data_IF_823437169536
#
_entry.id   IF_823437169536
#
_cell.length_a   1.000
_cell.length_b   1.000
_cell.length_c   1.000
_cell.angle_alpha   90.00
_cell.angle_beta   90.00
_cell.angle_gamma   90.00
#
_symmetry.space_group_name_H-M   'P 1'
#
loop_
_entity.id
_entity.type
_entity.pdbx_description
1 polymer ?
#
# COMPACT_ATOMS: atom_id res chain seq x y z
N UNK A 1 57.19 -49.04 -23.05
CA UNK A 1 57.23 -48.96 -22.06
C UNK A 1 56.94 -50.40 -21.28
N UNK A 2 57.90 -50.91 -20.54
CA UNK A 2 57.95 -52.76 -20.41
C UNK A 2 56.80 -53.44 -20.29
N UNK A 3 55.59 -53.61 -20.67
CA UNK A 3 54.01 -54.35 -20.29
C UNK A 3 53.96 -55.46 -19.29
N UNK A 4 55.52 -56.22 -19.47
CA UNK A 4 55.70 -57.05 -18.29
C UNK A 4 56.27 -57.17 -17.09
N UNK A 5 57.23 -55.67 -17.27
CA UNK A 5 57.51 -54.89 -15.95
C UNK A 5 56.25 -54.68 -15.17
N UNK A 6 55.80 -53.44 -15.70
CA UNK A 6 54.36 -53.06 -14.97
C UNK A 6 53.16 -54.54 -14.44
N UNK A 7 53.18 -55.33 -15.35
CA UNK A 7 52.49 -56.70 -14.41
C UNK A 7 53.50 -57.15 -13.36
N UNK A 8 54.47 -57.07 -13.49
CA UNK A 8 55.30 -57.83 -12.56
C UNK A 8 55.28 -56.81 -11.09
N UNK A 9 55.40 -55.77 -11.31
CA UNK A 9 54.88 -54.31 -10.23
C UNK A 9 53.36 -54.40 -9.75
N UNK A 10 52.89 -54.59 -10.44
CA UNK A 10 51.12 -54.72 -10.24
C UNK A 10 50.85 -55.90 -8.95
N UNK A 11 51.39 -57.12 -9.96
CA UNK A 11 51.57 -58.26 -8.56
C UNK A 11 51.68 -58.32 -7.31
N UNK A 12 53.53 -57.48 -7.45
CA UNK A 12 54.61 -57.12 -6.16
C UNK A 12 53.40 -56.73 -4.88
N UNK A 13 52.99 -55.54 -6.05
CA UNK A 13 52.41 -54.16 -4.88
C UNK A 13 50.58 -54.69 -4.33
N UNK A 14 50.35 -55.14 -4.90
CA UNK A 14 48.86 -55.90 -4.49
C UNK A 14 49.32 -57.03 -3.54
N UNK A 15 50.62 -57.59 -3.33
CA UNK A 15 50.63 -58.64 -2.42
C UNK A 15 51.42 -58.01 -1.18
N UNK A 16 51.88 -56.87 -1.30
CA UNK A 16 52.68 -55.81 0.12
C UNK A 16 51.09 -55.17 0.42
N UNK A 17 50.43 -54.94 -0.39
CA UNK A 17 49.13 -54.84 0.25
C UNK A 17 48.00 -55.40 1.26
N UNK A 18 47.48 -56.43 0.25
CA UNK A 18 47.75 -57.86 0.91
C UNK A 18 47.64 -57.86 2.12
N UNK A 19 49.40 -57.95 2.46
CA UNK A 19 50.20 -58.32 3.73
C UNK A 19 50.09 -56.87 5.02
N UNK A 20 49.27 -55.70 4.50
CA UNK A 20 49.15 -54.42 5.61
C UNK A 20 50.43 -53.95 5.16
N UNK A 21 51.22 -54.28 4.32
CA UNK A 21 52.29 -53.62 4.32
C UNK A 21 52.12 -52.07 3.40
N UNK A 22 52.41 -50.71 3.86
CA UNK A 22 52.75 -49.58 3.05
C UNK A 22 52.92 -50.11 1.74
N UNK A 23 52.48 -49.84 0.47
CA UNK A 23 52.90 -49.95 -0.69
C UNK A 23 53.34 -48.53 -0.89
N UNK A 24 54.79 -48.76 -1.46
CA UNK A 24 56.02 -47.43 -1.27
C UNK A 24 57.14 -48.37 -2.32
N UNK A 25 57.60 -47.09 -3.24
CA UNK A 25 59.00 -47.64 -4.44
C UNK A 25 59.80 -48.63 -3.00
N UNK A 26 60.21 -47.94 -2.22
CA UNK A 26 60.91 -48.51 -0.95
C UNK A 26 60.65 -49.86 -0.86
N UNK A 27 59.41 -50.28 -0.83
CA UNK A 27 59.09 -52.04 -0.62
C UNK A 27 58.94 -52.17 -1.45
N UNK A 28 58.54 -52.18 -2.49
CA UNK A 28 58.42 -52.56 -3.74
C UNK A 28 59.47 -53.23 -4.68
N UNK A 29 60.53 -52.04 -4.71
CA UNK A 29 61.83 -52.46 -5.52
C UNK A 29 63.08 -54.05 -5.28
N UNK A 30 62.48 -53.41 -3.83
CA UNK A 30 63.47 -54.98 -3.05
C UNK A 30 62.93 -56.51 -4.08
N UNK A 31 61.70 -56.54 -4.10
CA UNK A 31 60.67 -57.44 -4.51
C UNK A 31 61.02 -57.60 -6.00
N UNK A 32 61.36 -56.98 -7.02
CA UNK A 32 61.23 -56.86 -8.41
C UNK A 32 62.66 -57.68 -8.83
N UNK A 33 62.07 -58.65 -9.82
CA UNK A 33 63.41 -59.73 -9.90
C UNK A 33 64.49 -58.83 -10.97
N UNK A 34 64.46 -57.39 -11.15
CA UNK A 34 65.34 -56.25 -12.06
C UNK A 34 66.02 -55.40 -11.27
N UNK A 35 64.70 -55.26 -9.66
CA UNK A 35 64.87 -54.09 -9.37
C UNK A 35 64.61 -53.35 -10.16
N UNK A 36 65.28 -51.91 -10.20
CA UNK A 36 64.66 -50.46 -10.73
C UNK A 36 65.14 -49.46 -9.60
N UNK A 37 65.15 -48.31 -10.91
CA UNK A 37 65.39 -46.60 -10.44
C UNK A 37 63.85 -46.02 -9.78
N UNK A 38 64.28 -45.51 -8.90
CA UNK A 38 62.95 -44.63 -8.65
C UNK A 38 61.70 -43.99 -9.66
N UNK A 39 62.86 -43.19 -10.93
CA UNK A 39 62.50 -42.73 -12.14
C UNK A 39 61.72 -43.65 -12.62
N UNK A 40 62.25 -45.04 -13.12
CA UNK A 40 61.50 -45.81 -13.78
C UNK A 40 60.31 -46.65 -13.43
N UNK A 41 60.42 -46.75 -11.67
CA UNK A 41 59.08 -47.75 -11.14
C UNK A 41 57.98 -46.41 -10.31
N UNK A 42 58.65 -44.97 -10.45
CA UNK A 42 57.49 -44.24 -9.94
C UNK A 42 56.54 -43.92 -10.94
N UNK A 43 56.62 -43.96 -12.18
CA UNK A 43 55.00 -43.79 -12.26
C UNK A 43 54.23 -45.25 -12.59
N UNK A 44 55.02 -46.00 -12.75
CA UNK A 44 54.02 -47.68 -12.45
C UNK A 44 53.26 -47.44 -10.57
N UNK A 45 53.97 -46.76 -10.24
CA UNK A 45 53.44 -47.26 -8.68
C UNK A 45 52.46 -46.02 -8.84
N UNK A 46 52.49 -44.81 -9.61
CA UNK A 46 51.06 -43.62 -9.45
C UNK A 46 49.78 -44.70 -10.39
N UNK A 47 50.21 -45.54 -11.16
CA UNK A 47 49.32 -45.53 -11.94
C UNK A 47 48.70 -47.06 -11.17
N UNK A 48 49.48 -47.77 -10.44
CA UNK A 48 48.88 -48.57 -9.81
C UNK A 48 47.93 -48.03 -8.77
N UNK A 49 48.49 -46.61 -8.14
CA UNK A 49 47.74 -46.35 -6.64
C UNK A 49 46.25 -45.42 -7.39
N UNK A 50 46.42 -45.25 -8.23
CA UNK A 50 45.20 -44.58 -9.07
C UNK A 50 44.23 -45.67 -9.03
N UNK A 51 44.69 -46.87 -9.80
CA UNK A 51 43.81 -48.02 -10.62
C UNK A 51 43.47 -49.06 -9.13
N UNK A 52 43.93 -49.17 -8.58
CA UNK A 52 43.55 -49.55 -7.05
C UNK A 52 42.74 -48.61 -5.90
N UNK A 53 42.10 -47.56 -5.81
CA UNK A 53 42.03 -46.13 -5.40
C UNK A 53 43.28 -46.18 -3.95
N UNK A 54 44.24 -46.57 -3.90
CA UNK A 54 45.20 -46.35 -2.94
C UNK A 54 44.86 -45.71 -2.03
N UNK A 55 44.20 -45.43 -0.84
CA UNK A 55 44.47 -44.73 0.20
C UNK A 55 45.49 -45.46 1.09
N UNK A 56 46.85 -44.87 1.46
CA UNK A 56 47.04 -45.45 2.46
C UNK A 56 46.63 -44.92 3.80
N UNK A 57 45.62 -45.74 4.61
CA UNK A 57 45.01 -46.11 5.74
C UNK A 57 46.38 -45.47 6.79
N UNK A 58 45.97 -44.18 7.05
CA UNK A 58 46.93 -44.12 7.95
C UNK A 58 46.89 -44.79 9.32
N UNK A 59 47.41 -45.84 9.78
CA UNK A 59 47.02 -46.41 11.09
C UNK A 59 46.68 -45.62 12.07
N UNK A 60 45.87 -44.59 12.49
CA UNK A 60 45.67 -43.60 13.42
C UNK A 60 46.00 -44.56 15.16
N UNK A 61 46.98 -44.67 15.34
CA UNK A 61 47.47 -45.43 16.65
C UNK A 61 46.31 -44.59 17.19
N UNK A 62 45.79 -45.06 18.29
CA UNK A 62 44.54 -44.40 19.51
C UNK A 62 45.61 -43.46 20.33
N UNK A 63 44.73 -42.50 20.51
CA UNK A 63 45.42 -41.17 21.02
C UNK A 63 45.69 -41.70 22.97
N UNK A 64 46.75 -41.84 23.63
CA UNK A 64 47.00 -42.10 24.83
C UNK A 64 45.23 -41.76 25.69
N UNK A 65 45.25 -42.72 26.21
CA UNK A 65 43.80 -42.45 27.33
C UNK A 65 43.98 -41.21 28.13
N UNK A 66 45.31 -41.08 28.54
CA UNK A 66 44.79 -39.22 29.20
C UNK A 66 44.79 -38.19 28.49
N UNK A 67 44.94 -38.30 27.26
CA UNK A 67 44.50 -37.52 26.12
C UNK A 67 42.87 -37.60 25.59
N UNK A 68 42.71 -38.17 25.43
CA UNK A 68 41.52 -38.52 25.20
C UNK A 68 40.75 -38.08 25.98
N UNK A 69 40.64 -38.47 27.59
CA UNK A 69 39.80 -37.95 28.87
C UNK A 69 39.95 -36.44 28.97
N UNK A 70 41.03 -35.97 28.76
CA UNK A 70 41.26 -34.38 28.62
C UNK A 70 40.33 -33.70 27.25
N UNK A 71 40.48 -34.82 25.99
CA UNK A 71 40.01 -34.08 25.18
C UNK A 71 38.28 -33.98 25.78
N UNK A 72 37.61 -35.31 26.33
CA UNK A 72 36.13 -35.80 26.36
C UNK A 72 36.21 -34.39 27.20
N UNK A 73 36.68 -34.15 28.59
CA UNK A 73 36.50 -32.79 28.84
C UNK A 73 36.36 -31.70 28.40
N UNK A 74 37.43 -31.70 27.32
CA UNK A 74 37.46 -30.36 27.06
C UNK A 74 36.20 -30.08 25.51
N UNK A 75 35.71 -31.28 25.51
CA UNK A 75 34.43 -31.29 24.35
C UNK A 75 32.97 -30.94 24.68
N UNK A 76 33.17 -31.41 26.34
CA UNK A 76 31.93 -31.17 27.29
C UNK A 76 31.83 -29.85 27.72
N UNK A 77 32.81 -29.01 28.26
CA UNK A 77 33.04 -27.80 28.26
C UNK A 77 32.83 -27.18 27.49
N UNK A 78 33.24 -27.29 26.65
CA UNK A 78 32.76 -26.31 24.78
C UNK A 78 31.64 -26.35 24.41
N UNK A 79 30.55 -27.73 24.92
CA UNK A 79 29.18 -28.10 24.33
C UNK A 79 28.25 -26.99 25.59
N UNK A 80 28.79 -26.77 26.84
CA UNK A 80 27.67 -26.46 27.68
C UNK A 80 28.24 -24.98 27.98
N UNK A 81 29.66 -24.39 27.50
CA UNK A 81 29.72 -22.82 27.01
C UNK A 81 29.00 -22.60 25.84
N UNK A 82 28.59 -23.14 24.88
CA UNK A 82 28.01 -22.78 23.53
C UNK A 82 26.38 -23.36 23.93
N UNK A 83 25.75 -24.45 25.06
CA UNK A 83 24.07 -24.06 25.12
C UNK A 83 24.15 -22.73 25.81
N UNK A 84 24.95 -22.42 26.55
CA UNK A 84 24.93 -21.43 27.56
C UNK A 84 24.86 -19.48 26.90
N UNK A 85 25.35 -19.74 25.73
CA UNK A 85 25.49 -18.83 24.77
C UNK A 85 24.22 -18.59 23.64
N UNK A 86 23.88 -20.13 22.89
CA UNK A 86 22.60 -20.16 22.42
C UNK A 86 21.39 -19.88 23.70
N UNK A 87 21.37 -20.13 24.59
CA UNK A 87 20.31 -19.62 24.87
C UNK A 87 20.10 -18.05 25.34
N UNK A 88 21.45 -17.34 25.56
CA UNK A 88 21.40 -15.89 25.58
C UNK A 88 21.41 -15.07 24.29
N UNK A 89 21.58 -15.89 23.14
CA UNK A 89 21.05 -15.34 21.98
C UNK A 89 19.79 -15.41 22.26
N UNK A 90 18.91 -16.76 22.13
CA UNK A 90 17.74 -16.97 22.02
C UNK A 90 16.38 -16.00 23.65
N UNK A 91 17.07 -16.06 24.36
CA UNK A 91 16.79 -14.79 24.88
C UNK A 91 16.70 -13.32 25.27
N UNK A 92 18.16 -12.66 24.18
CA UNK A 92 17.96 -11.60 23.62
C UNK A 92 17.41 -11.66 22.53
N UNK A 93 16.99 -12.25 21.55
CA UNK A 93 15.77 -11.89 20.27
C UNK A 93 14.65 -12.57 20.64
N UNK A 94 13.97 -13.11 21.67
CA UNK A 94 13.13 -12.71 22.65
C UNK A 94 12.54 -11.35 22.86
N UNK A 95 13.82 -10.96 23.54
CA UNK A 95 13.59 -9.27 24.54
C UNK A 95 13.43 -8.57 22.93
N UNK A 96 13.92 -8.83 22.16
CA UNK A 96 13.80 -7.86 21.17
C UNK A 96 12.99 -7.46 20.25
N UNK A 97 12.08 -9.06 19.77
CA UNK A 97 10.72 -9.04 19.58
C UNK A 97 9.80 -8.56 19.89
N UNK A 98 9.96 -8.96 21.71
CA UNK A 98 9.00 -8.37 22.15
C UNK A 98 9.30 -6.73 22.42
N UNK A 99 10.07 -6.38 22.60
CA UNK A 99 10.00 -5.20 21.97
C UNK A 99 9.86 -4.10 20.97
N UNK A 100 10.09 -4.86 19.91
CA UNK A 100 9.66 -4.61 18.07
C UNK A 100 7.65 -5.02 18.42
N UNK A 101 7.36 -5.68 18.74
CA UNK A 101 5.98 -5.83 18.77
C UNK A 101 5.13 -4.55 19.68
N UNK A 102 6.19 -3.97 20.74
CA UNK A 102 5.18 -3.20 21.74
C UNK A 102 5.29 -1.57 21.36
N UNK A 103 6.33 -2.00 20.43
CA UNK A 103 6.83 -0.23 19.82
C UNK A 103 6.02 -0.41 18.39
N UNK A 104 5.41 -1.03 17.58
CA UNK A 104 4.39 -1.95 16.63
C UNK A 104 2.68 -1.63 17.13
N UNK A 105 2.71 -1.91 18.29
CA UNK A 105 1.13 -1.81 18.94
C UNK A 105 1.12 -0.21 19.10
N UNK A 106 2.14 0.29 19.92
CA UNK A 106 1.70 1.73 19.58
C UNK A 106 1.80 2.71 18.59
N UNK A 107 2.61 2.57 18.00
CA UNK A 107 2.37 3.27 16.09
C UNK A 107 1.14 2.80 16.05
N UNK A 108 0.40 1.42 15.90
CA UNK A 108 -0.73 1.34 15.54
C UNK A 108 -2.00 2.24 16.66
N UNK A 109 -2.16 2.22 17.59
CA UNK A 109 -2.77 3.17 18.58
C UNK A 109 -2.68 4.46 18.10
N UNK A 110 -1.51 5.20 18.01
CA UNK A 110 -1.44 6.83 17.39
C UNK A 110 -2.25 6.65 15.86
N UNK A 111 -1.60 5.60 15.25
CA UNK A 111 -2.43 5.38 13.89
C UNK A 111 -3.82 5.31 13.72
N UNK A 112 -4.50 4.65 14.98
CA UNK A 112 -6.21 4.55 14.65
C UNK A 112 -6.74 6.07 15.49
N UNK A 113 -5.76 6.28 16.49
CA UNK A 113 -6.05 8.01 16.69
C UNK A 113 -6.33 9.02 15.78
N UNK A 114 -5.02 8.84 15.25
CA UNK A 114 -4.92 9.79 13.78
C UNK A 114 -6.23 9.56 12.73
N UNK A 115 -6.63 8.31 12.66
CA UNK A 115 -8.06 7.92 11.87
C UNK A 115 -8.88 8.95 12.64
N UNK A 116 -9.59 8.57 13.43
CA UNK A 116 -10.40 8.91 14.06
C UNK A 116 -10.74 10.20 14.26
N UNK A 117 -9.82 11.15 14.18
CA UNK A 117 -9.78 12.82 13.78
C UNK A 117 -9.95 13.39 12.58
N UNK A 118 -8.93 12.22 11.98
CA UNK A 118 -9.45 12.40 10.24
C UNK A 118 -10.48 12.33 9.82
N UNK A 119 -11.69 11.31 10.50
CA UNK A 119 -12.71 10.52 10.07
C UNK A 119 -13.98 11.89 10.95
N UNK A 120 -13.81 11.88 11.73
CA UNK A 120 -14.39 13.41 12.79
C UNK A 120 -14.44 14.98 12.05
N UNK A 121 -13.17 15.45 11.49
CA UNK A 121 -12.53 16.42 10.42
C UNK A 121 -13.38 16.23 9.39
N UNK A 122 -13.79 15.46 8.71
CA UNK A 122 -14.46 14.95 7.39
C UNK A 122 -15.83 15.13 7.56
N UNK A 123 -15.93 14.39 8.35
CA UNK A 123 -18.04 14.60 9.01
C UNK A 123 -17.95 15.89 9.21
N UNK A 124 -17.34 16.96 10.23
CA UNK A 124 -17.37 18.12 10.11
C UNK A 124 -17.53 18.97 9.06
N UNK A 125 -16.64 18.75 7.59
CA UNK A 125 -16.16 19.82 6.96
C UNK A 125 -17.53 18.99 5.36
N UNK A 126 -17.85 17.93 5.44
CA UNK A 126 -19.20 17.44 4.77
C UNK A 126 -20.52 18.35 5.51
N UNK A 127 -21.18 18.52 6.85
CA UNK A 127 -21.63 18.97 7.19
C UNK A 127 -21.64 20.76 6.86
N UNK A 128 -20.62 21.35 6.76
CA UNK A 128 -20.00 22.61 6.77
C UNK A 128 -20.64 22.80 5.44
N UNK A 129 -19.97 21.67 4.19
CA UNK A 129 -20.46 21.68 2.67
C UNK A 129 -21.88 21.69 2.37
N UNK A 130 -22.32 20.75 3.07
CA UNK A 130 -23.70 20.64 2.46
C UNK A 130 -24.84 21.72 3.46
N UNK A 131 -24.47 22.91 4.64
CA UNK A 131 -24.93 24.00 4.57
C UNK A 131 -24.56 25.03 3.95
N UNK A 132 -23.38 24.99 3.30
CA UNK A 132 -23.14 26.31 1.98
C UNK A 132 -23.78 25.83 0.92
N UNK A 133 -24.03 24.72 0.45
CA UNK A 133 -24.99 24.22 -0.26
C UNK A 133 -26.01 24.94 0.13
N UNK A 134 -27.00 24.24 0.93
CA UNK A 134 -27.84 24.79 0.96
C UNK A 134 -28.32 26.51 0.91
N UNK A 135 -27.69 27.36 1.33
CA UNK A 135 -27.68 28.74 1.53
C UNK A 135 -27.20 29.08 -0.01
N UNK A 136 -26.06 28.54 -0.48
CA UNK A 136 -26.06 28.63 -2.44
C UNK A 136 -27.77 28.61 -2.92
N UNK A 137 -28.17 27.58 -2.92
CA UNK A 137 -29.51 27.19 -3.16
C UNK A 137 -30.47 28.19 -3.09
N UNK A 138 -30.58 28.76 -1.59
CA UNK A 138 -31.58 29.45 -1.15
C UNK A 138 -31.54 30.97 -2.13
N UNK A 139 -30.15 31.13 -2.07
CA UNK A 139 -29.48 32.80 -2.80
C UNK A 139 -29.70 32.58 -4.19
N UNK A 140 -29.68 31.57 -4.78
CA UNK A 140 -30.05 31.16 -6.20
C UNK A 140 -31.54 31.43 -6.71
N UNK A 141 -31.92 30.50 -5.61
CA UNK A 141 -33.73 30.69 -5.95
C UNK A 141 -34.72 31.66 -5.42
N UNK A 142 -34.09 32.91 -4.76
CA UNK A 142 -34.14 34.25 -4.45
C UNK A 142 -33.92 34.92 -5.72
N UNK A 143 -32.40 34.83 -6.33
CA UNK A 143 -32.00 35.72 -7.69
C UNK A 143 -33.24 35.35 -8.70
N UNK A 144 -33.13 34.00 -9.02
CA UNK A 144 -33.95 33.94 -10.06
C UNK A 144 -35.59 34.26 -9.98
N UNK A 145 -36.02 34.15 -8.60
CA UNK A 145 -37.53 34.29 -8.75
C UNK A 145 -37.43 35.85 -8.81
N UNK A 146 -36.50 36.49 -8.30
CA UNK A 146 -36.33 38.00 -8.24
C UNK A 146 -36.48 38.62 -9.97
N UNK A 147 -35.79 37.61 -10.50
CA UNK A 147 -35.44 37.94 -12.09
C UNK A 147 -36.77 37.60 -12.71
N UNK A 148 -37.44 36.72 -12.56
CA UNK A 148 -38.91 36.16 -13.11
C UNK A 148 -39.50 37.31 -12.70
N UNK A 149 -39.65 38.37 -11.61
CA UNK A 149 -40.60 38.80 -10.88
C UNK A 149 -40.60 40.42 -11.73
N UNK A 150 -39.32 40.90 -11.82
CA UNK A 150 -38.59 42.03 -12.76
C UNK A 150 -39.34 41.16 -14.08
N UNK A 151 -39.33 40.69 -15.13
CA UNK A 151 -39.95 40.22 -16.56
C UNK A 151 -41.39 40.23 -16.15
N UNK A 152 -42.03 39.64 -15.39
CA UNK A 152 -43.47 39.72 -15.10
C UNK A 152 -43.76 40.88 -14.96
N UNK A 153 -43.42 41.63 -14.38
CA UNK A 153 -43.73 43.38 -14.20
C UNK A 153 -43.16 44.20 -15.49
N UNK A 154 -42.16 43.59 -15.90
CA UNK A 154 -41.89 44.51 -17.48
C UNK A 154 -43.44 44.20 -18.45
N UNK A 155 -43.37 43.06 -18.91
CA UNK A 155 -44.79 42.29 -19.34
C UNK A 155 -46.19 43.13 -18.80
N UNK A 156 -46.42 43.09 -18.02
CA UNK A 156 -47.52 44.34 -17.39
C UNK A 156 -47.51 45.67 -18.21
N UNK A 157 -49.26 45.62 -18.35
CA UNK A 157 -49.21 46.87 -19.25
C UNK A 157 -49.00 48.23 -18.08
N UNK A 158 -48.72 49.57 -18.41
CA UNK A 158 -48.36 50.28 -17.79
C UNK A 158 -50.18 50.64 -16.94
N UNK A 159 -51.29 50.60 -17.84
CA UNK A 159 -52.69 50.24 -17.32
C UNK A 159 -53.42 48.96 -17.62
N UNK A 160 -53.91 48.73 -16.37
CA UNK A 160 -54.59 47.61 -16.81
C UNK A 160 -53.88 46.34 -15.96
N UNK A 161 -54.88 45.24 -15.95
CA UNK A 161 -54.30 43.82 -15.06
C UNK A 161 -54.51 42.49 -15.96
N UNK A 162 -53.76 41.95 -15.86
CA UNK A 162 -53.56 40.51 -16.14
C UNK A 162 -53.21 39.19 -15.00
N UNK A 163 -53.59 38.59 -16.02
CA UNK A 163 -54.01 36.98 -15.15
C UNK A 163 -52.67 36.25 -15.29
N UNK A 164 -52.16 35.00 -14.19
CA UNK A 164 -50.71 34.33 -14.45
C UNK A 164 -51.09 33.79 -16.01
N UNK A 165 -51.79 33.29 -15.84
CA UNK A 165 -52.67 32.54 -17.15
C UNK A 165 -52.35 33.32 -18.53
N UNK A 166 -52.36 34.71 -18.26
CA UNK A 166 -52.25 35.72 -19.79
C UNK A 166 -50.71 35.80 -19.68
N UNK A 167 -49.73 36.31 -18.82
CA UNK A 167 -48.61 36.36 -18.51
C UNK A 167 -47.68 35.14 -19.07
N UNK A 168 -47.91 33.91 -18.26
CA UNK A 168 -47.36 32.95 -18.65
C UNK A 168 -46.57 32.67 -19.99
N UNK A 169 -47.51 32.85 -20.75
CA UNK A 169 -46.75 32.63 -22.22
C UNK A 169 -45.85 34.02 -22.90
N UNK A 170 -45.99 34.90 -22.29
CA UNK A 170 -45.55 36.02 -22.23
C UNK A 170 -43.65 36.39 -21.87
N UNK A 171 -43.73 35.50 -21.38
CA UNK A 171 -42.64 35.14 -20.45
C UNK A 171 -41.48 34.61 -21.48
N UNK A 172 -39.45 34.84 -21.58
CA UNK A 172 -38.95 34.81 -22.62
C UNK A 172 -38.64 33.12 -22.08
N UNK A 173 -38.22 32.53 -23.36
CA UNK A 173 -37.74 31.42 -23.37
C UNK A 173 -36.83 31.01 -22.81
N UNK A 174 -35.86 31.87 -22.26
CA UNK A 174 -35.12 31.48 -21.34
C UNK A 174 -35.09 30.77 -20.19
N UNK A 175 -35.91 31.77 -19.53
CA UNK A 175 -36.44 32.00 -18.31
C UNK A 175 -37.99 30.67 -17.47
N UNK A 176 -38.28 30.33 -18.57
CA UNK A 176 -38.78 29.50 -19.06
C UNK A 176 -37.91 27.73 -18.46
N UNK A 177 -37.06 28.13 -19.58
CA UNK A 177 -36.22 27.01 -19.20
C UNK A 177 -35.44 26.20 -17.78
N UNK A 178 -34.76 27.74 -17.56
CA UNK A 178 -33.81 27.79 -16.44
C UNK A 178 -35.09 27.50 -15.27
N UNK A 179 -36.24 28.05 -15.19
CA UNK A 179 -37.28 27.26 -14.06
C UNK A 179 -37.21 25.62 -14.50
N UNK A 180 -37.46 25.31 -15.34
CA UNK A 180 -37.57 23.72 -15.25
C UNK A 180 -36.17 22.97 -15.10
N UNK A 181 -34.54 23.67 -15.02
CA UNK A 181 -33.99 23.31 -15.04
C UNK A 181 -33.37 23.16 -13.04
N UNK A 182 -34.06 24.58 -12.71
CA UNK A 182 -33.51 24.43 -11.29
C UNK A 182 -34.22 24.34 -10.23
N UNK A 183 -35.39 24.55 -10.62
CA UNK A 183 -36.71 24.52 -8.97
C UNK A 183 -38.11 24.07 -9.19
N UNK A 184 -38.28 23.05 -10.46
CA UNK A 184 -39.65 22.41 -11.05
C UNK A 184 -39.96 23.50 -12.17
N UNK A 185 -40.83 22.96 -13.14
CA UNK A 185 -41.50 23.85 -14.07
C UNK A 185 -42.09 24.55 -13.76
N UNK A 186 -41.93 25.82 -14.28
CA UNK A 186 -42.53 26.83 -13.94
C UNK A 186 -44.14 27.27 -14.42
N UNK A 187 -45.37 26.56 -13.58
CA UNK A 187 -46.84 26.67 -13.41
C UNK A 187 -47.02 27.82 -13.45
N UNK A 188 -48.55 28.14 -13.86
CA UNK A 188 -49.13 28.87 -13.48
C UNK A 188 -50.11 29.23 -12.05
N UNK A 189 -49.86 27.81 -11.38
CA UNK A 189 -50.14 28.13 -9.95
C UNK A 189 -49.03 28.67 -9.41
N UNK A 190 -47.86 28.13 -9.61
CA UNK A 190 -46.42 28.27 -8.97
C UNK A 190 -46.60 29.82 -9.43
N UNK A 191 -46.31 30.85 -10.64
CA UNK A 191 -46.12 31.75 -11.04
C UNK A 191 -46.89 33.11 -9.59
N UNK A 192 -48.58 32.46 -10.27
CA UNK A 192 -49.05 33.08 -9.35
C UNK A 192 -49.22 33.34 -7.31
N UNK A 193 -49.17 31.89 -7.15
CA UNK A 193 -48.25 31.93 -5.46
C UNK A 193 -47.33 33.07 -5.76
N UNK A 194 -46.04 33.11 -5.72
CA UNK A 194 -44.84 33.45 -6.21
C UNK A 194 -45.30 34.99 -6.18
N UNK A 195 -46.16 35.46 -7.62
CA UNK A 195 -46.90 36.70 -7.19
C UNK A 195 -47.68 37.61 -5.93
N UNK A 196 -48.56 36.42 -5.59
CA UNK A 196 -48.84 36.72 -4.20
C UNK A 196 -48.37 37.42 -2.94
N UNK A 197 -46.88 36.22 -2.90
CA UNK A 197 -45.86 36.63 -2.21
C UNK A 197 -45.40 37.97 -2.34
N UNK A 198 -45.25 38.70 -3.12
CA UNK A 198 -44.65 39.65 -4.07
C UNK A 198 -45.48 41.22 -3.73
N UNK A 199 -46.79 40.84 -3.82
CA UNK A 199 -48.25 41.65 -3.69
C UNK A 199 -48.25 41.90 -1.91
N UNK A 200 -47.53 41.03 -0.94
CA UNK A 200 -47.82 40.87 0.48
C UNK A 200 -46.72 41.79 0.65
N UNK A 201 -45.00 41.60 -0.13
CA UNK A 201 -44.32 42.35 0.75
C UNK A 201 -43.86 43.97 0.17
N UNK A 202 -45.29 44.11 -0.76
CA UNK A 202 -45.72 45.42 -1.18
C UNK A 202 -45.06 45.85 -2.67
N UNK A 203 -44.00 44.71 -3.24
CA UNK A 203 -43.41 45.51 -4.24
C UNK A 203 -43.98 44.67 -5.84
N UNK A 204 -43.76 45.29 -7.13
CA UNK A 204 -43.99 44.91 -7.71
C UNK A 204 -45.17 45.11 -8.38
N UNK A 205 -46.62 44.17 -7.76
CA UNK A 205 -47.37 44.22 -8.12
C UNK A 205 -48.81 44.76 -6.85
N UNK A 206 -49.43 44.75 -7.69
CA UNK A 206 -51.26 44.95 -6.48
C UNK A 206 -51.94 43.65 -7.41
N UNK A 207 -53.13 43.58 -6.29
CA UNK A 207 -54.03 43.04 -6.79
C UNK A 207 -55.31 43.55 -7.49
N UNK A 208 -55.99 43.13 -8.88
CA UNK A 208 -57.18 43.59 -9.06
C UNK A 208 -58.09 42.83 -9.05
N UNK A 209 -59.98 43.21 -10.07
CA UNK A 209 -60.76 42.55 -9.22
C UNK A 209 -60.59 41.03 -10.38
N UNK A 210 -60.90 39.50 -10.02
CA UNK A 210 -61.07 38.74 -10.52
C UNK A 210 -59.63 37.92 -10.47
N UNK A 211 -59.03 38.32 -9.23
CA UNK A 211 -57.61 37.71 -9.27
C UNK A 211 -56.45 38.04 -10.14
N UNK A 212 -57.09 38.92 -11.05
CA UNK A 212 -55.68 39.60 -12.07
C UNK A 212 -54.52 40.49 -11.55
N UNK A 213 -53.28 40.38 -11.46
CA UNK A 213 -52.37 41.28 -11.29
C UNK A 213 -52.46 42.76 -12.12
N UNK A 214 -52.11 44.30 -11.48
CA UNK A 214 -51.69 45.11 -11.76
C UNK A 214 -50.23 45.54 -11.52
N UNK A 215 -49.44 46.39 -12.38
CA UNK A 215 -48.09 46.86 -11.83
C UNK A 215 -48.50 47.99 -10.43
N UNK A 216 -47.66 47.38 -9.56
CA UNK A 216 -47.17 48.34 -8.07
C UNK A 216 -46.27 49.09 -8.53
N UNK A 217 -45.33 48.97 -7.12
CA UNK A 217 -44.11 49.99 -6.75
C UNK A 217 -43.17 49.26 -6.98
N UNK A 218 -41.87 49.52 -8.05
CA UNK A 218 -40.76 48.52 -8.50
C UNK A 218 -39.71 49.04 -7.62
N UNK A 219 -39.28 47.64 -6.51
CA UNK A 219 -38.02 47.78 -5.80
C UNK A 219 -36.76 49.06 -5.94
N UNK A 220 -36.21 49.12 -7.31
CA UNK A 220 -35.66 50.01 -7.53
C UNK A 220 -35.70 51.21 -7.13
N UNK A 221 -36.57 52.02 -7.09
CA UNK A 221 -37.46 53.25 -6.76
C UNK A 221 -36.63 53.64 -5.58
N UNK A 222 -36.84 52.53 -4.39
CA UNK A 222 -36.53 52.78 -3.49
C UNK A 222 -34.87 53.80 -3.18
N UNK A 223 -34.10 52.77 -3.45
CA UNK A 223 -32.40 52.49 -3.70
C UNK A 223 -31.43 53.66 -3.86
N UNK A 224 -32.39 54.88 -4.31
CA UNK A 224 -31.84 56.21 -4.99
C UNK A 224 -31.91 57.45 -3.58
N UNK A 225 -32.92 56.96 -2.84
CA UNK A 225 -33.09 57.99 -1.98
C UNK A 225 -32.90 57.89 -0.55
N UNK A 226 -31.88 56.76 -0.52
CA UNK A 226 -30.90 56.05 1.09
C UNK A 226 -29.27 56.97 1.10
N UNK A 227 -29.25 57.74 0.11
CA UNK A 227 -27.52 58.01 -0.64
C UNK A 227 -27.13 59.36 -0.72
N UNK A 228 -28.37 60.36 0.22
CA UNK A 228 -27.73 61.65 0.60
C UNK A 228 -28.67 62.38 1.99
N UNK A 229 -27.43 62.00 3.01
CA UNK A 229 -27.69 63.05 4.06
C UNK A 229 -26.63 62.11 4.67
#
# INVERSE_FOLDING_TARGET
>A
MDDARSKEFFVVADRLHAQGTRVSLRNVIPHLRKGGSNREIGPILRDWKVKRDYQPKLRAKPLPVPLQDELGKAAVRFWEAAQVEAARILDRDRANMAAELRAGEEVLVEALDRLDAAEAEKEALRARLAKVEKRLERVRAEEFWDAVMREVFELLPPEGAMTAEAILPGLRPWTVRAAALQHDALTVAKLREKMKVRVGHGWYFTVAAGGAFQRGKHPGTMRRHAGSS
#
